data_IF_908605059860
#
_entry.id   IF_908605059860
#
_cell.length_a   1.000
_cell.length_b   1.000
_cell.length_c   1.000
_cell.angle_alpha   90.00
_cell.angle_beta   90.00
_cell.angle_gamma   90.00
#
_symmetry.space_group_name_H-M   'P 1'
#
loop_
_entity.id
_entity.type
_entity.pdbx_description
1 polymer ?
#
# COMPACT_ATOMS: atom_id res chain seq x y z
N UNK A 1 0.63 -25.42 19.53
CA UNK A 1 0.22 -26.20 18.38
C UNK A 1 1.05 -25.82 17.03
N UNK A 2 1.26 -24.72 16.61
CA UNK A 2 1.46 -24.34 15.25
C UNK A 2 3.13 -24.34 15.39
N UNK A 3 3.80 -24.33 16.45
CA UNK A 3 5.26 -24.08 16.23
C UNK A 3 6.34 -25.48 15.67
N UNK A 4 5.94 -26.56 15.42
CA UNK A 4 6.29 -27.51 14.62
C UNK A 4 5.88 -27.72 13.47
N UNK A 5 5.29 -27.27 12.83
CA UNK A 5 4.70 -27.47 11.63
C UNK A 5 5.40 -26.76 10.35
N UNK A 6 5.80 -27.81 9.56
CA UNK A 6 6.94 -27.24 7.94
C UNK A 6 6.11 -27.02 7.26
N UNK A 7 6.37 -26.03 6.06
CA UNK A 7 5.47 -25.68 5.04
C UNK A 7 6.64 -26.96 4.28
N UNK A 8 5.93 -27.49 2.91
CA UNK A 8 6.43 -28.57 2.21
C UNK A 8 5.84 -28.46 0.58
N UNK A 9 4.60 -28.07 0.91
CA UNK A 9 4.23 -27.69 -0.71
C UNK A 9 3.52 -26.32 -0.38
N UNK A 10 3.78 -25.25 -1.48
CA UNK A 10 2.43 -23.90 -1.67
C UNK A 10 2.06 -24.20 -3.37
N UNK A 11 0.88 -24.29 -3.23
CA UNK A 11 0.06 -24.24 -4.06
C UNK A 11 -1.14 -22.97 -4.92
N UNK A 12 -0.70 -22.56 -5.79
CA UNK A 12 -1.86 -21.37 -6.39
C UNK A 12 -3.73 -21.94 -6.72
N UNK A 13 -4.13 -20.83 -6.78
CA UNK A 13 -5.79 -21.27 -7.00
C UNK A 13 -5.71 -22.09 -8.39
N UNK A 14 -6.24 -23.19 -9.23
CA UNK A 14 -6.48 -23.89 -10.26
C UNK A 14 -5.23 -25.03 -10.63
N UNK A 15 -4.26 -24.90 -9.65
CA UNK A 15 -3.46 -26.01 -9.88
C UNK A 15 -3.83 -27.28 -8.70
N UNK A 16 -3.15 -28.47 -9.53
CA UNK A 16 -3.68 -29.86 -9.02
C UNK A 16 -3.69 -30.05 -7.49
N UNK A 17 -4.57 -30.38 -6.62
CA UNK A 17 -4.95 -30.37 -5.59
C UNK A 17 -5.34 -29.73 -5.46
N UNK A 18 -5.75 -28.17 -5.37
CA UNK A 18 -6.48 -26.99 -5.14
C UNK A 18 -8.13 -26.86 -5.84
N UNK A 19 -8.42 -27.98 -6.73
CA UNK A 19 -9.71 -27.36 -7.26
C UNK A 19 -10.92 -27.98 -6.70
N UNK A 20 -11.58 -28.77 -5.48
CA UNK A 20 -12.70 -28.67 -4.83
C UNK A 20 -12.20 -27.44 -3.45
N UNK A 21 -11.25 -26.84 -3.35
CA UNK A 21 -11.12 -25.62 -2.35
C UNK A 21 -11.59 -24.29 -3.34
N UNK A 22 -11.31 -24.39 -4.89
CA UNK A 22 -11.86 -23.00 -5.88
C UNK A 22 -12.78 -23.09 -5.84
N UNK A 23 -13.20 -24.71 -6.01
CA UNK A 23 -14.70 -25.32 -5.78
C UNK A 23 -15.41 -24.33 -4.64
N UNK A 24 -14.81 -24.33 -3.39
CA UNK A 24 -15.43 -23.93 -2.28
C UNK A 24 -15.25 -22.43 -1.97
N UNK A 25 -14.45 -21.76 -2.46
CA UNK A 25 -13.79 -20.83 -1.66
C UNK A 25 -13.77 -19.62 -3.27
N UNK A 26 -13.82 -19.90 -4.45
CA UNK A 26 -13.58 -19.27 -5.34
C UNK A 26 -12.73 -18.43 -5.69
N UNK A 27 -13.14 -16.94 -5.88
CA UNK A 27 -11.64 -15.75 -6.07
C UNK A 27 -11.84 -15.40 -4.39
N UNK A 28 -11.89 -15.81 -3.22
CA UNK A 28 -11.60 -15.38 -2.19
C UNK A 28 -10.24 -16.44 -1.64
N UNK A 29 -9.41 -17.44 -2.52
CA UNK A 29 -8.79 -18.62 -1.95
C UNK A 29 -7.71 -17.86 -2.91
N UNK A 30 -6.80 -17.21 -1.36
CA UNK A 30 -5.30 -17.32 -2.20
C UNK A 30 -4.40 -17.78 -2.21
N UNK A 31 -4.37 -19.02 -1.39
CA UNK A 31 -3.14 -19.92 -2.05
C UNK A 31 -3.43 -21.46 -1.19
N UNK A 32 -2.73 -22.56 -1.15
CA UNK A 32 -3.18 -23.89 -0.41
C UNK A 32 -1.49 -24.26 -0.18
N UNK A 33 -1.43 -24.42 1.28
CA UNK A 33 -0.15 -24.85 1.75
C UNK A 33 -0.20 -26.41 2.43
N UNK A 34 0.57 -27.29 1.99
CA UNK A 34 0.60 -28.87 2.53
C UNK A 34 2.09 -28.26 3.70
N UNK A 35 1.35 -28.62 4.47
CA UNK A 35 2.36 -28.99 6.40
C UNK A 35 2.44 -30.37 6.51
N UNK A 36 3.43 -30.15 7.08
CA UNK A 36 4.19 -31.83 8.16
C UNK A 36 3.82 -30.85 9.71
N UNK A 37 3.47 -32.15 10.43
CA UNK A 37 3.98 -31.96 11.64
C UNK A 37 4.31 -33.19 12.34
N UNK A 38 5.60 -32.93 12.53
CA UNK A 38 6.91 -34.00 12.61
C UNK A 38 6.34 -34.72 14.46
N UNK A 39 6.17 -34.14 14.97
CA UNK A 39 5.25 -34.71 16.77
C UNK A 39 4.21 -35.22 16.43
N UNK A 40 3.27 -34.64 15.46
CA UNK A 40 2.06 -35.32 15.57
C UNK A 40 2.04 -36.71 14.46
N UNK A 41 2.96 -36.15 13.88
CA UNK A 41 3.37 -37.55 12.25
C UNK A 41 2.19 -37.14 11.24
N UNK A 42 1.72 -35.83 11.42
CA UNK A 42 0.30 -35.49 10.15
C UNK A 42 0.71 -34.66 8.92
N UNK A 43 -0.13 -35.26 7.98
CA UNK A 43 0.33 -34.11 6.84
C UNK A 43 -1.00 -33.40 6.84
N UNK A 44 -1.22 -32.07 7.06
CA UNK A 44 -1.94 -30.96 7.09
C UNK A 44 -2.38 -30.20 5.65
N UNK A 45 -3.27 -30.13 5.21
CA UNK A 45 -3.42 -28.99 4.40
C UNK A 45 -4.28 -27.92 4.31
N UNK A 46 -3.94 -26.96 4.24
CA UNK A 46 -4.45 -25.79 4.72
C UNK A 46 -4.75 -24.68 3.68
N UNK A 47 -5.82 -23.74 3.56
CA UNK A 47 -6.17 -22.76 2.81
C UNK A 47 -6.31 -21.06 3.53
N UNK A 48 -5.51 -20.16 2.63
CA UNK A 48 -5.03 -18.88 2.75
C UNK A 48 -6.77 -18.43 2.00
N UNK A 49 -7.30 -17.70 2.85
CA UNK A 49 -8.35 -17.31 2.50
C UNK A 49 -9.09 -15.79 2.59
N UNK A 50 -9.45 -14.75 1.43
CA UNK A 50 -9.94 -13.50 2.21
C UNK A 50 -10.89 -13.28 2.71
N UNK A 51 -11.02 -13.12 3.98
CA UNK A 51 -12.08 -12.85 4.94
C UNK A 51 -12.40 -11.29 4.84
N UNK A 52 -11.89 -10.10 4.75
CA UNK A 52 -12.34 -8.76 4.79
C UNK A 52 -11.53 -8.33 3.68
N UNK A 53 -11.92 -7.16 2.47
CA UNK A 53 -11.45 -6.95 1.71
C UNK A 53 -12.12 -5.55 2.16
N UNK A 54 -11.09 -4.49 2.45
CA UNK A 54 -11.65 -3.19 2.30
C UNK A 54 -10.51 -2.31 1.56
N UNK A 55 -11.51 -1.13 0.79
CA UNK A 55 -10.51 -0.13 0.26
C UNK A 55 -9.51 0.60 1.44
N UNK A 56 -8.27 0.28 0.91
CA UNK A 56 -7.07 0.96 1.67
C UNK A 56 -7.72 2.71 1.68
N UNK A 57 -7.12 3.09 2.50
CA UNK A 57 -7.01 5.06 2.63
C UNK A 57 -5.66 5.20 1.51
N UNK A 58 -5.94 4.97 0.37
CA UNK A 58 -5.52 5.11 -0.90
C UNK A 58 -4.26 6.29 -0.39
N UNK A 59 -3.21 6.55 0.28
CA UNK A 59 -2.19 7.65 0.23
C UNK A 59 -1.65 6.78 -0.25
N UNK A 60 -1.63 7.06 -1.95
CA UNK A 60 -0.26 7.14 -2.56
C UNK A 60 1.22 6.60 -1.73
N UNK A 61 1.86 5.98 -2.02
CA UNK A 61 3.05 5.76 -1.57
C UNK A 61 4.16 7.26 -2.14
N UNK A 62 4.17 8.30 -1.03
CA UNK A 62 4.75 9.42 -2.01
C UNK A 62 6.10 9.33 -1.50
N UNK A 63 6.85 8.94 -2.42
CA UNK A 63 8.60 9.07 -2.51
C UNK A 63 9.41 10.30 -2.16
N UNK A 64 10.09 10.47 -1.58
CA UNK A 64 10.64 11.54 -1.52
C UNK A 64 10.86 12.36 -2.57
N UNK A 65 10.42 11.67 -4.12
CA UNK A 65 11.36 12.52 -5.26
C UNK A 65 10.17 13.03 -5.76
N UNK A 66 8.88 11.95 -5.59
CA UNK A 66 7.45 12.49 -6.22
C UNK A 66 7.50 14.03 -6.03
N UNK A 67 6.86 14.57 -6.98
CA UNK A 67 6.11 15.94 -7.57
C UNK A 67 4.84 16.20 -7.04
N UNK A 68 5.05 16.81 -5.63
CA UNK A 68 3.28 17.43 -5.35
C UNK A 68 2.57 18.67 -5.59
N UNK A 69 1.70 18.73 -5.65
CA UNK A 69 0.88 20.18 -5.79
C UNK A 69 0.36 20.81 -4.69
N UNK A 70 0.89 21.84 -4.43
CA UNK A 70 0.36 22.94 -3.07
C UNK A 70 -0.34 23.47 -3.45
N UNK A 71 -1.41 23.88 -2.62
CA UNK A 71 -2.38 24.98 -2.78
C UNK A 71 -2.14 26.00 -1.42
N UNK A 72 -1.55 27.44 -2.25
CA UNK A 72 -1.23 28.22 -1.12
C UNK A 72 -1.86 29.70 -1.94
N UNK A 73 -2.63 29.81 -0.80
CA UNK A 73 -3.44 31.64 -0.93
C UNK A 73 -2.66 33.04 -1.35
N UNK A 74 -2.92 33.31 -1.95
CA UNK A 74 -1.58 34.46 -2.44
C UNK A 74 -1.26 35.37 -1.13
N UNK A 75 -1.91 35.45 -0.43
CA UNK A 75 -2.07 36.23 1.06
C UNK A 75 -1.07 35.78 2.31
N UNK A 76 -0.57 34.76 1.64
CA UNK A 76 -0.26 33.96 2.55
C UNK A 76 1.34 33.94 2.60
N UNK A 77 2.07 34.89 2.08
CA UNK A 77 3.64 35.32 1.83
C UNK A 77 4.14 34.19 2.56
N UNK A 78 4.66 33.98 3.66
CA UNK A 78 5.59 33.24 4.51
C UNK A 78 5.18 31.46 4.06
N UNK A 79 4.15 31.16 3.93
CA UNK A 79 4.11 29.50 3.07
C UNK A 79 4.70 29.73 1.60
N UNK A 80 4.33 31.02 0.55
CA UNK A 80 5.09 31.03 -0.61
C UNK A 80 6.90 31.10 -0.54
N UNK A 81 7.11 31.70 0.66
CA UNK A 81 8.87 32.29 0.49
C UNK A 81 9.38 30.72 0.86
N UNK A 82 8.53 29.88 1.83
CA UNK A 82 9.47 28.99 2.15
C UNK A 82 8.97 27.86 0.86
N UNK A 83 7.98 27.90 0.21
CA UNK A 83 8.14 26.88 -1.36
C UNK A 83 9.31 27.29 -2.34
N UNK A 84 9.29 28.46 -2.41
CA UNK A 84 10.50 29.02 -3.30
C UNK A 84 11.68 28.58 -2.94
N UNK A 85 11.78 28.70 -1.62
CA UNK A 85 13.06 28.09 -0.87
C UNK A 85 13.22 26.89 -0.53
N UNK A 86 12.37 25.79 -0.97
CA UNK A 86 12.18 24.41 -1.38
C UNK A 86 12.46 23.85 -2.84
N UNK A 87 12.68 25.43 -3.70
CA UNK A 87 12.79 25.33 -5.24
C UNK A 87 11.33 24.69 -5.49
N UNK A 88 10.25 24.90 -4.89
CA UNK A 88 8.83 24.71 -5.93
C UNK A 88 8.52 26.02 -6.97
N UNK A 89 8.03 25.11 -8.30
CA UNK A 89 8.19 25.66 -9.29
C UNK A 89 6.48 26.44 -9.52
N UNK A 90 6.03 27.58 -9.32
CA UNK A 90 4.43 28.33 -9.95
C UNK A 90 3.97 27.45 -11.03
N UNK A 91 2.97 26.55 -10.88
CA UNK A 91 2.13 26.39 -11.88
C UNK A 91 0.97 27.23 -12.60
N UNK A 92 0.95 28.35 -13.21
CA UNK A 92 -0.02 29.29 -13.60
C UNK A 92 -1.33 28.61 -14.20
N UNK A 93 -0.83 27.75 -14.73
CA UNK A 93 -2.55 26.63 -15.33
C UNK A 93 -3.81 26.17 -14.06
N UNK A 94 -2.75 25.55 -13.61
CA UNK A 94 -3.26 25.25 -12.49
C UNK A 94 -3.42 25.86 -10.85
N UNK A 95 -2.71 27.22 -11.16
CA UNK A 95 -2.94 27.80 -10.03
C UNK A 95 -2.72 27.26 -8.39
N UNK A 96 -0.85 26.14 -8.87
CA UNK A 96 -1.02 25.57 -7.52
C UNK A 96 0.89 25.68 -7.55
N UNK A 97 1.88 24.85 -6.41
CA UNK A 97 3.13 25.00 -6.70
C UNK A 97 3.71 23.14 -6.86
N UNK A 98 4.24 23.74 -7.24
CA UNK A 98 4.91 21.98 -7.84
C UNK A 98 6.42 21.71 -7.02
N UNK A 99 6.44 21.15 -5.87
CA UNK A 99 7.93 20.72 -5.22
C UNK A 99 7.34 19.06 -5.09
N UNK A 100 8.84 19.16 -4.93
CA UNK A 100 9.39 17.60 -4.02
C UNK A 100 8.87 17.10 -2.87
N UNK A 101 7.80 16.35 -2.70
CA UNK A 101 7.38 15.95 -1.48
C UNK A 101 8.39 15.76 -0.47
N UNK A 102 9.88 15.18 -0.87
CA UNK A 102 10.93 14.95 0.08
C UNK A 102 11.35 16.10 0.48
N UNK A 103 11.57 17.53 0.22
CA UNK A 103 11.71 18.76 0.93
C UNK A 103 10.63 19.46 1.63
N UNK A 104 9.39 19.53 1.69
CA UNK A 104 8.42 20.25 2.14
C UNK A 104 7.66 18.76 2.92
N UNK A 105 8.32 17.41 3.49
CA UNK A 105 7.32 16.81 4.44
C UNK A 105 7.19 16.57 5.53
N UNK A 106 8.41 18.04 6.33
CA UNK A 106 8.73 18.39 7.73
C UNK A 106 7.91 19.36 7.97
N UNK A 107 7.59 19.82 6.99
CA UNK A 107 6.51 21.47 6.93
C UNK A 107 4.94 21.12 6.78
N UNK A 108 4.57 20.76 8.45
CA UNK A 108 3.18 20.57 8.70
C UNK A 108 2.33 20.62 7.91
N UNK A 109 2.38 22.20 7.87
CA UNK A 109 1.32 23.60 7.23
C UNK A 109 1.05 23.29 5.52
N UNK A 110 2.26 22.99 4.85
CA UNK A 110 2.61 22.53 3.49
C UNK A 110 1.90 21.17 3.19
N UNK A 111 2.36 20.37 3.86
CA UNK A 111 2.15 18.97 3.86
C UNK A 111 0.29 18.87 4.07
N UNK A 112 -0.36 19.58 4.71
CA UNK A 112 -2.14 20.00 4.91
C UNK A 112 -2.48 20.37 3.90
N UNK A 113 -1.85 21.25 2.68
CA UNK A 113 -2.18 21.72 1.62
C UNK A 113 -2.15 21.29 0.32
N UNK A 114 -1.25 19.91 0.65
CA UNK A 114 -1.19 19.20 -0.74
C UNK A 114 -2.39 18.47 -1.41
N UNK A 115 -2.68 18.82 -2.62
CA UNK A 115 -3.93 18.69 -3.66
C UNK A 115 -3.94 16.55 -3.46
N UNK A 116 -4.73 16.43 -3.18
CA UNK A 116 -4.64 15.02 -3.84
C UNK A 116 -5.58 14.91 -4.36
N UNK A 117 -5.66 14.71 -5.58
CA UNK A 117 -6.19 13.84 -6.92
C UNK A 117 -7.10 12.27 -6.34
#
# INVERSE_FOLDING_TARGET
MLKYMKAHKHLKPGENGTLRLVEKFGDTLLCVRYRYDAIRDIRIKTAEIIVDERPGKGVPRIRETDTVLVQVPFTMKALRDRLKGAGAKWDPVQKLWRVQWGLIRGDRELVERVVRE
#
